data_IF_666065582183
#
_entry.id   IF_666065582183
#
_cell.length_a   1.000
_cell.length_b   1.000
_cell.length_c   1.000
_cell.angle_alpha   90.00
_cell.angle_beta   90.00
_cell.angle_gamma   90.00
#
_symmetry.space_group_name_H-M   'P 1'
#
loop_
_entity.id
_entity.type
_entity.pdbx_description
1 polymer ?
#
# COMPACT_ATOMS: atom_id res chain seq x y z
N UNK A 1 -20.12 -78.69 19.88
CA UNK A 1 -18.64 -77.97 19.34
C UNK A 1 -18.51 -77.01 19.22
N UNK A 2 -18.21 -76.46 20.01
CA UNK A 2 -17.02 -74.51 20.40
C UNK A 2 -16.27 -74.38 19.50
N UNK A 3 -16.75 -73.73 18.49
CA UNK A 3 -15.86 -73.22 17.22
C UNK A 3 -15.06 -71.65 18.39
N UNK A 4 -13.98 -71.68 18.29
CA UNK A 4 -12.98 -70.65 18.77
C UNK A 4 -12.52 -70.20 17.66
N UNK A 5 -12.73 -68.52 17.56
CA UNK A 5 -11.93 -67.33 16.84
C UNK A 5 -11.13 -66.58 17.30
N UNK A 6 -10.01 -66.83 17.22
CA UNK A 6 -8.74 -66.25 17.30
C UNK A 6 -8.50 -64.74 16.65
N UNK A 7 -8.99 -63.66 16.79
CA UNK A 7 -8.63 -62.90 15.84
C UNK A 7 -6.88 -62.12 16.98
N UNK A 8 -6.23 -62.00 15.27
CA UNK A 8 -5.44 -61.45 15.31
C UNK A 8 -5.40 -59.85 15.48
N UNK A 9 -5.11 -59.34 16.39
CA UNK A 9 -4.89 -57.48 16.70
C UNK A 9 -3.52 -57.04 16.08
N UNK A 10 -3.52 -56.73 15.16
CA UNK A 10 -2.95 -55.80 14.40
C UNK A 10 -2.80 -54.04 14.95
N UNK A 11 -1.38 -54.05 15.85
CA UNK A 11 -1.42 -52.97 16.40
C UNK A 11 -0.61 -52.04 15.06
N UNK A 12 -1.99 -51.01 15.40
CA UNK A 12 -1.19 -49.96 14.18
C UNK A 12 0.00 -48.74 14.98
N UNK A 13 1.11 -49.08 14.88
CA UNK A 13 1.48 -47.81 15.28
C UNK A 13 1.76 -46.38 14.91
N UNK A 14 1.17 -45.40 15.84
CA UNK A 14 1.49 -44.28 15.63
C UNK A 14 2.39 -43.39 14.81
N UNK A 15 2.08 -43.07 14.23
CA UNK A 15 3.42 -42.15 12.83
C UNK A 15 3.23 -40.80 13.52
N UNK A 16 4.50 -40.43 14.25
CA UNK A 16 4.26 -39.59 14.67
C UNK A 16 4.90 -38.22 13.54
N UNK A 17 4.08 -37.25 12.66
CA UNK A 17 4.61 -36.96 11.93
C UNK A 17 5.02 -35.50 12.26
N UNK A 18 6.29 -35.31 12.16
CA UNK A 18 7.01 -33.87 12.78
C UNK A 18 6.37 -32.69 11.68
N UNK A 19 6.18 -31.97 12.11
CA UNK A 19 5.28 -29.89 11.45
C UNK A 19 6.62 -29.35 11.50
N UNK A 20 7.10 -29.46 10.48
CA UNK A 20 8.20 -28.34 10.23
C UNK A 20 7.82 -26.93 9.94
N UNK A 21 7.39 -26.03 10.51
CA UNK A 21 7.12 -24.63 10.28
C UNK A 21 8.36 -23.93 9.77
N UNK A 22 7.73 -23.33 8.39
CA UNK A 22 9.25 -21.94 7.71
C UNK A 22 8.30 -20.96 8.56
N UNK A 23 9.38 -20.95 9.47
CA UNK A 23 9.55 -19.03 9.49
C UNK A 23 10.28 -18.19 8.14
N UNK A 24 9.32 -17.88 7.76
CA UNK A 24 9.99 -16.01 6.95
C UNK A 24 10.06 -15.19 7.53
N UNK A 25 11.12 -14.92 7.66
CA UNK A 25 11.68 -13.60 8.79
C UNK A 25 11.48 -12.10 7.25
N UNK A 26 10.28 -11.47 7.53
CA UNK A 26 9.87 -10.27 6.75
C UNK A 26 10.91 -9.60 7.67
N UNK A 27 11.96 -8.36 7.01
CA UNK A 27 12.48 -7.92 7.30
C UNK A 27 11.53 -6.46 7.59
N UNK A 28 11.19 -5.95 8.11
CA UNK A 28 10.22 -4.38 8.77
C UNK A 28 11.01 -3.61 8.70
N UNK A 29 11.07 -2.61 7.78
CA UNK A 29 11.84 -1.36 7.33
C UNK A 29 11.64 -0.77 8.54
N UNK A 30 12.59 0.01 9.59
CA UNK A 30 12.38 0.63 10.67
C UNK A 30 11.88 2.08 10.41
N UNK A 31 10.97 1.72 11.28
CA UNK A 31 9.91 2.94 11.51
C UNK A 31 11.01 4.79 11.94
N UNK A 32 10.88 5.46 10.83
CA UNK A 32 11.48 6.92 11.09
C UNK A 32 9.74 7.51 11.67
N UNK A 33 10.94 8.24 13.07
CA UNK A 33 9.62 9.11 13.72
C UNK A 33 10.05 10.48 12.51
N UNK A 34 8.32 10.91 12.42
CA UNK A 34 8.38 12.30 11.56
C UNK A 34 8.46 13.35 12.16
N UNK A 35 9.80 14.43 12.08
CA UNK A 35 10.04 15.19 12.30
C UNK A 35 9.06 17.13 11.66
N UNK A 36 8.21 17.32 12.03
CA UNK A 36 7.77 18.88 11.45
C UNK A 36 8.73 19.67 11.15
N UNK A 37 9.33 19.90 9.70
CA UNK A 37 9.66 21.35 9.52
C UNK A 37 9.14 22.25 8.66
N UNK A 38 8.95 23.66 8.80
CA UNK A 38 7.99 24.89 8.87
C UNK A 38 7.81 25.67 7.44
N UNK A 39 7.36 24.39 6.98
CA UNK A 39 6.85 24.49 5.36
C UNK A 39 5.43 23.72 4.94
N UNK A 40 4.99 23.26 5.93
CA UNK A 40 3.40 22.75 5.87
C UNK A 40 3.25 21.52 4.86
N UNK A 41 4.48 20.59 5.08
CA UNK A 41 4.60 19.16 4.92
C UNK A 41 4.81 18.18 6.12
N UNK A 42 3.55 17.68 7.23
CA UNK A 42 3.36 16.69 7.34
C UNK A 42 3.82 15.37 6.77
N UNK A 43 4.76 15.17 6.38
CA UNK A 43 4.81 13.65 5.78
C UNK A 43 4.49 12.28 6.77
N UNK A 44 3.57 11.52 6.90
CA UNK A 44 3.24 10.23 7.44
C UNK A 44 4.59 9.02 7.40
N UNK A 45 5.32 9.77 5.90
CA UNK A 45 6.15 8.84 5.17
C UNK A 45 6.83 9.45 3.85
N UNK A 46 8.53 10.15 4.28
CA UNK A 46 8.73 10.63 2.27
C UNK A 46 9.32 9.33 2.16
N UNK A 47 9.56 8.93 0.70
CA UNK A 47 10.16 7.93 0.06
C UNK A 47 10.99 8.45 -0.99
N UNK A 48 11.92 7.72 -0.50
CA UNK A 48 12.93 8.27 -2.00
C UNK A 48 12.78 6.66 -2.60
N UNK A 49 12.36 6.47 -3.56
CA UNK A 49 11.64 5.35 -4.27
C UNK A 49 13.07 4.10 -4.40
N UNK A 50 12.35 2.77 -4.43
CA UNK A 50 13.23 1.80 -5.18
C UNK A 50 12.86 1.72 -6.67
N UNK A 51 14.52 0.88 -7.41
CA UNK A 51 14.06 0.41 -8.54
C UNK A 51 13.38 -0.89 -8.22
N UNK A 52 12.17 -0.79 -7.86
CA UNK A 52 11.54 -1.83 -8.13
C UNK A 52 9.94 -1.70 -6.84
N UNK A 53 9.35 -2.67 -6.91
CA UNK A 53 7.71 -2.61 -5.85
C UNK A 53 8.53 -2.85 -4.53
N UNK A 54 8.66 -1.91 -3.77
CA UNK A 54 8.49 -1.66 -2.41
C UNK A 54 7.18 -1.36 -1.43
N UNK A 55 7.38 -2.20 -0.81
CA UNK A 55 5.89 -2.17 0.53
C UNK A 55 6.65 -1.02 1.71
N UNK A 56 5.21 0.00 1.97
CA UNK A 56 5.50 0.45 2.81
C UNK A 56 4.44 0.16 3.78
N UNK A 57 4.19 0.53 5.42
CA UNK A 57 3.48 0.36 6.23
C UNK A 57 3.78 1.40 7.31
N UNK A 58 2.62 2.24 7.92
CA UNK A 58 2.71 2.70 9.01
C UNK A 58 0.76 2.99 9.76
N UNK A 59 1.36 2.56 11.03
CA UNK A 59 0.11 2.80 12.30
C UNK A 59 -0.03 4.65 12.19
N UNK A 60 -1.43 4.76 12.21
CA UNK A 60 -2.02 5.86 12.91
C UNK A 60 -2.98 6.01 13.37
N UNK A 61 -3.15 6.87 14.52
CA UNK A 61 -4.22 6.91 15.04
C UNK A 61 -5.25 7.76 14.66
N UNK A 62 -6.23 7.77 15.13
CA UNK A 62 -7.49 8.86 14.52
C UNK A 62 -7.64 10.21 15.13
N UNK A 63 -7.54 10.68 15.45
CA UNK A 63 -7.77 12.25 15.63
C UNK A 63 -9.64 12.75 15.11
N UNK A 64 -9.81 12.15 13.70
CA UNK A 64 -11.25 13.05 13.46
C UNK A 64 -12.03 11.47 13.17
N UNK A 65 -13.16 11.65 12.95
CA UNK A 65 -13.84 10.06 12.04
C UNK A 65 -13.76 10.42 10.95
N UNK A 66 -13.61 10.94 10.08
CA UNK A 66 -13.73 10.87 8.43
C UNK A 66 -11.78 11.78 7.99
N UNK A 67 -11.11 10.98 8.23
CA UNK A 67 -9.35 11.22 7.95
C UNK A 67 -9.63 11.21 6.44
N UNK A 68 -8.54 12.05 6.23
CA UNK A 68 -8.08 11.83 4.93
C UNK A 68 -6.76 11.25 4.37
N UNK A 69 -6.30 9.79 3.56
CA UNK A 69 -5.39 9.49 3.13
C UNK A 69 -5.23 10.35 2.05
N UNK A 70 -3.40 10.83 2.07
CA UNK A 70 -3.24 11.85 1.34
C UNK A 70 -1.55 11.14 0.67
N UNK A 71 -2.20 10.84 -0.86
CA UNK A 71 -0.81 11.29 -1.24
C UNK A 71 -0.57 12.01 -2.46
N UNK A 72 1.18 12.40 -2.25
CA UNK A 72 1.69 13.34 -3.14
C UNK A 72 2.67 13.65 -3.93
N UNK A 73 3.08 13.56 -4.86
CA UNK A 73 3.76 13.08 -5.72
C UNK A 73 4.63 14.65 -6.39
N UNK A 74 5.79 15.35 -5.65
CA UNK A 74 6.49 16.06 -6.29
C UNK A 74 7.00 15.68 -7.28
N UNK A 75 7.33 16.40 -8.92
CA UNK A 75 8.14 16.41 -9.73
C UNK A 75 9.28 17.23 -9.68
N UNK A 76 10.27 17.06 -10.15
CA UNK A 76 11.96 18.44 -9.80
C UNK A 76 12.22 17.73 -11.65
N UNK A 77 12.51 16.65 -12.09
CA UNK A 77 12.85 16.13 -13.42
C UNK A 77 11.68 15.27 -14.17
N UNK A 78 12.40 15.94 -15.54
CA UNK A 78 10.96 15.43 -16.50
C UNK A 78 11.22 13.47 -16.78
N UNK A 79 12.38 13.13 -16.11
CA UNK A 79 12.53 11.76 -16.76
C UNK A 79 12.08 10.64 -15.16
N UNK A 80 11.07 10.78 -14.60
CA UNK A 80 10.76 9.78 -13.54
C UNK A 80 9.36 9.69 -13.59
N UNK A 81 8.78 8.73 -13.12
CA UNK A 81 7.82 8.29 -13.04
C UNK A 81 7.28 7.33 -12.16
N UNK A 82 6.26 7.81 -11.14
CA UNK A 82 5.90 7.04 -10.18
C UNK A 82 4.74 6.00 -9.86
N UNK A 83 4.54 5.02 -9.57
CA UNK A 83 3.66 4.09 -9.73
C UNK A 83 3.30 3.27 -8.03
N UNK A 84 1.91 3.74 -7.73
CA UNK A 84 1.19 3.27 -6.84
C UNK A 84 0.12 1.91 -6.78
N UNK A 85 0.34 1.12 -5.46
CA UNK A 85 -0.53 -0.06 -6.20
C UNK A 85 -0.86 -0.34 -4.45
N UNK A 86 -2.16 -1.04 -4.90
CA UNK A 86 -2.63 -1.86 -3.25
C UNK A 86 -2.63 -1.13 -2.15
N UNK A 87 -2.71 0.17 -2.29
CA UNK A 87 -3.19 1.17 -1.38
C UNK A 87 -4.07 0.02 -0.14
N UNK A 88 -3.89 0.30 1.31
CA UNK A 88 -4.51 -0.24 2.11
C UNK A 88 -4.91 0.82 3.59
N UNK A 89 -6.04 0.53 3.90
CA UNK A 89 -6.43 1.00 5.39
C UNK A 89 -7.29 0.24 5.88
N UNK A 90 -6.22 -0.08 7.20
CA UNK A 90 -7.58 -1.36 7.78
C UNK A 90 -7.27 -0.90 9.63
N UNK A 91 -8.53 -1.41 10.43
CA UNK A 91 -8.34 -1.26 11.81
C UNK A 91 -7.06 -2.23 12.21
N UNK A 92 -6.62 -1.76 13.46
CA UNK A 92 -4.98 -3.06 13.31
C UNK A 92 -5.71 -4.25 14.70
N UNK A 93 -7.36 -3.70 15.53
CA UNK A 93 -7.70 -5.13 15.75
C UNK A 93 -9.11 -5.42 14.27
N UNK A 94 -9.24 -5.33 13.39
CA UNK A 94 -10.03 -6.06 12.47
C UNK A 94 -9.17 -5.65 10.96
N UNK A 95 -8.11 -6.60 10.55
CA UNK A 95 -7.29 -6.22 9.73
C UNK A 95 -8.16 -6.58 8.29
N UNK A 96 -8.93 -7.35 8.36
CA UNK A 96 -9.60 -7.96 7.33
C UNK A 96 -10.60 -7.06 6.77
N UNK A 97 -11.25 -5.84 7.37
CA UNK A 97 -12.12 -4.57 7.03
C UNK A 97 -11.27 -3.52 6.18
N UNK A 98 -11.28 -3.66 5.09
CA UNK A 98 -10.27 -2.42 4.13
C UNK A 98 -11.62 -1.37 4.23
N UNK A 99 -11.04 -0.04 4.21
CA UNK A 99 -11.66 1.04 4.63
C UNK A 99 -11.48 1.83 3.54
N UNK A 100 -10.61 1.76 3.08
CA UNK A 100 -10.47 2.22 1.07
C UNK A 100 -11.63 1.60 0.13
N UNK A 101 -12.48 2.57 -0.96
CA UNK A 101 -12.71 2.13 -1.89
C UNK A 101 -11.27 2.22 -3.31
N UNK A 102 -11.26 1.07 -3.89
CA UNK A 102 -10.37 0.74 -5.28
C UNK A 102 -9.32 0.71 -4.86
N UNK A 103 -8.87 0.31 -3.54
CA UNK A 103 -7.29 0.10 -3.09
C UNK A 103 -6.20 -0.10 -4.21
N UNK A 104 -6.47 -1.09 -5.05
CA UNK A 104 -5.53 -1.61 -6.05
C UNK A 104 -5.75 -1.26 -7.43
N UNK A 105 -6.69 -0.15 -7.55
CA UNK A 105 -7.14 0.42 -8.88
C UNK A 105 -7.67 -0.44 -10.02
N UNK A 106 -7.78 -2.34 -9.79
CA UNK A 106 -8.50 -2.68 -10.77
C UNK A 106 -9.98 -2.60 -11.42
N UNK A 107 -10.59 -1.63 -10.51
CA UNK A 107 -11.93 -1.26 -11.31
C UNK A 107 -11.91 -0.07 -12.30
N UNK A 108 -10.25 0.40 -12.17
CA UNK A 108 -10.05 1.38 -13.18
C UNK A 108 -9.78 1.66 -14.13
N UNK A 109 -9.98 2.23 -15.37
CA UNK A 109 -9.58 2.24 -16.93
C UNK A 109 -8.87 3.28 -17.13
N UNK A 110 -9.25 4.03 -16.90
CA UNK A 110 -8.33 5.38 -17.15
C UNK A 110 -7.81 6.51 -15.91
N UNK A 111 -8.81 6.64 -15.23
CA UNK A 111 -8.54 7.35 -14.25
C UNK A 111 -9.29 6.39 -12.95
N UNK A 112 -8.45 7.04 -11.81
CA UNK A 112 -8.38 6.42 -10.26
C UNK A 112 -9.68 6.43 -9.52
N UNK A 113 -10.84 5.25 -10.23
CA UNK A 113 -12.01 5.46 -9.27
C UNK A 113 -12.33 5.20 -8.13
N UNK A 114 -12.96 6.24 -7.36
CA UNK A 114 -13.07 6.56 -5.60
C UNK A 114 -11.88 7.27 -5.24
N UNK A 115 -11.22 8.50 -6.05
CA UNK A 115 -10.21 8.81 -5.32
C UNK A 115 -10.32 10.10 -6.18
N UNK A 116 -10.18 11.12 -5.45
CA UNK A 116 -9.79 12.39 -5.78
C UNK A 116 -8.78 12.71 -6.28
N UNK A 117 -8.45 13.14 -7.36
CA UNK A 117 -7.50 13.98 -8.11
C UNK A 117 -7.30 15.29 -7.90
N UNK A 118 -6.01 16.49 -7.59
CA UNK A 118 -5.78 17.54 -8.05
C UNK A 118 -4.34 17.81 -7.42
N UNK A 119 -4.41 19.47 -8.42
CA UNK A 119 -2.53 19.89 -8.64
C UNK A 119 -2.66 21.13 -8.07
N UNK A 120 -1.84 21.59 -7.66
CA UNK A 120 -1.66 22.86 -7.96
C UNK A 120 -1.10 23.59 -8.81
N UNK A 121 -1.72 25.20 -9.10
CA UNK A 121 -2.25 25.73 -10.47
C UNK A 121 -0.52 26.24 -11.05
N UNK A 122 0.61 25.87 -10.61
CA UNK A 122 1.74 25.98 -11.64
C UNK A 122 1.91 24.56 -12.24
N UNK A 123 0.79 23.53 -12.70
CA UNK A 123 1.24 22.58 -13.04
C UNK A 123 0.11 22.74 -14.80
N UNK A 124 0.40 23.89 -15.28
CA UNK A 124 -0.47 24.70 -16.53
C UNK A 124 1.03 23.86 -17.81
N UNK A 125 0.70 22.62 -18.45
CA UNK A 125 1.13 22.44 -19.70
C UNK A 125 1.56 20.86 -20.31
N UNK A 126 1.56 19.65 -19.17
CA UNK A 126 1.78 18.13 -19.47
C UNK A 126 0.77 17.89 -19.60
N UNK A 127 0.48 16.80 -20.51
CA UNK A 127 -0.33 15.66 -20.83
C UNK A 127 1.06 14.15 -20.17
N UNK A 128 0.36 13.97 -19.35
CA UNK A 128 0.61 12.10 -18.85
C UNK A 128 0.84 11.73 -17.47
N UNK A 129 0.23 12.68 -16.70
CA UNK A 129 0.34 12.31 -14.67
C UNK A 129 -1.24 11.87 -14.61
N UNK A 130 -1.07 11.46 -13.44
CA UNK A 130 -2.45 10.83 -12.23
C UNK A 130 -3.73 10.09 -12.63
N UNK A 131 -3.09 9.51 -13.83
CA UNK A 131 -3.50 8.70 -14.65
C UNK A 131 -3.31 7.23 -14.18
N UNK A 132 -4.67 6.35 -14.71
CA UNK A 132 -4.07 4.69 -14.46
C UNK A 132 -3.21 4.12 -15.65
N UNK A 133 -1.65 3.32 -15.73
CA UNK A 133 -1.36 2.26 -15.84
C UNK A 133 -1.66 0.95 -16.03
N UNK A 134 -1.52 0.15 -17.05
CA UNK A 134 -1.61 -1.09 -16.80
C UNK A 134 -0.13 -1.34 -17.66
N UNK A 135 0.87 -0.60 -18.08
CA UNK A 135 2.85 -0.78 -17.67
C UNK A 135 3.21 -0.58 -16.70
N UNK A 136 4.25 -1.25 -16.46
CA UNK A 136 4.76 -1.58 -15.20
C UNK A 136 3.88 -2.16 -13.61
N UNK A 137 3.14 -2.24 -14.10
CA UNK A 137 1.85 -2.94 -12.45
C UNK A 137 2.13 -4.13 -12.63
N UNK A 138 2.75 -5.06 -13.37
CA UNK A 138 2.76 -6.09 -13.30
C UNK A 138 4.46 -6.32 -13.17
N UNK A 139 4.67 -7.53 -12.46
CA UNK A 139 3.84 -8.55 -12.27
C UNK A 139 3.55 -8.35 -10.85
N UNK A 140 3.49 -7.08 -10.20
CA UNK A 140 3.27 -6.50 -8.75
C UNK A 140 1.30 -7.23 -8.14
N UNK A 141 0.56 -6.83 -8.35
CA UNK A 141 -0.60 -6.88 -7.98
C UNK A 141 -2.05 -6.81 -8.63
N UNK A 142 -1.77 -7.42 -9.93
CA UNK A 142 -3.51 -7.26 -11.20
C UNK A 142 -2.65 -6.68 -12.36
N UNK A 143 -3.41 -5.82 -13.00
CA UNK A 143 -3.46 -5.34 -14.39
C UNK A 143 -3.03 -3.73 -14.48
N UNK A 144 -3.47 -3.24 -13.10
CA UNK A 144 -4.01 -1.77 -13.27
C UNK A 144 -3.20 -0.87 -11.99
N UNK A 145 -2.37 0.17 -12.48
CA UNK A 145 -2.07 0.86 -11.33
C UNK A 145 -1.77 2.12 -11.15
N UNK A 146 -2.24 3.13 -10.28
CA UNK A 146 -2.02 4.30 -10.23
C UNK A 146 -0.17 4.79 -11.02
N UNK A 147 -0.85 6.15 -11.75
CA UNK A 147 0.19 6.74 -12.26
C UNK A 147 0.73 7.96 -12.63
N UNK A 148 2.03 8.55 -12.22
CA UNK A 148 2.35 10.01 -12.18
C UNK A 148 3.66 10.48 -12.65
N UNK A 149 3.63 11.02 -13.57
CA UNK A 149 5.43 11.50 -14.72
C UNK A 149 4.93 12.71 -14.84
N UNK A 150 4.37 13.23 -13.61
CA UNK A 150 4.78 15.19 -14.24
C UNK A 150 5.92 15.69 -13.95
N UNK A 151 5.95 16.98 -14.71
CA UNK A 151 7.47 17.52 -14.51
C UNK A 151 8.19 18.72 -13.78
N UNK A 152 6.81 18.91 -13.26
CA UNK A 152 6.56 20.65 -12.24
C UNK A 152 6.19 20.78 -10.75
N UNK A 153 6.05 20.50 -9.89
CA UNK A 153 4.98 21.08 -9.14
C UNK A 153 4.24 19.54 -8.17
N UNK A 154 3.12 19.65 -7.50
CA UNK A 154 2.76 18.55 -6.83
C UNK A 154 1.19 18.39 -7.31
N UNK A 155 1.29 16.90 -7.45
CA UNK A 155 -0.01 16.24 -7.87
C UNK A 155 -0.17 15.41 -6.71
N UNK A 156 -1.51 15.52 -6.54
CA UNK A 156 -2.75 14.47 -5.25
C UNK A 156 -3.35 14.07 -5.57
N UNK A 157 -3.43 12.52 -4.79
CA UNK A 157 -4.47 11.66 -4.63
C UNK A 157 -4.56 11.09 -3.36
N UNK A 158 -6.09 11.97 -3.13
CA UNK A 158 -6.89 11.41 -2.22
C UNK A 158 -7.75 10.75 -1.97
N UNK A 159 -8.28 9.98 -0.51
CA UNK A 159 -9.65 9.62 -0.24
C UNK A 159 -9.35 9.38 1.18
N UNK A 160 -10.92 9.99 1.19
CA UNK A 160 -11.62 9.77 2.86
C UNK A 160 -11.88 8.75 3.55
N UNK A 161 -11.63 8.15 4.37
CA UNK A 161 -12.24 6.90 4.53
C UNK A 161 -12.62 7.04 6.16
N UNK A 162 -13.80 6.30 6.88
CA UNK A 162 -14.47 6.47 8.22
C UNK A 162 -13.63 5.43 8.88
N UNK A 163 -13.62 6.71 10.50
CA UNK A 163 -12.63 5.61 11.42
C UNK A 163 -13.38 6.40 13.16
N UNK A 164 -13.10 5.45 13.74
CA UNK A 164 -13.15 5.72 15.06
C UNK A 164 -11.91 6.15 15.80
N UNK A 165 -12.34 7.30 16.13
CA UNK A 165 -11.50 8.37 17.19
C UNK A 165 -10.69 7.91 18.53
N UNK A 166 -9.58 7.79 18.67
CA UNK A 166 -8.70 6.79 19.45
C UNK A 166 -8.38 5.47 19.00
N UNK A 167 -8.92 4.70 17.97
CA UNK A 167 -7.79 3.91 17.20
C UNK A 167 -7.15 3.76 16.21
N UNK A 168 -6.50 2.98 16.32
CA UNK A 168 -4.99 3.01 15.42
C UNK A 168 -5.24 1.84 14.23
N UNK A 169 -5.15 2.79 13.00
CA UNK A 169 -5.28 2.00 11.87
C UNK A 169 -4.21 1.93 11.03
N UNK A 170 -3.65 0.76 10.52
CA UNK A 170 -2.41 0.15 9.68
C UNK A 170 -3.17 0.71 8.15
N UNK A 171 -2.19 1.64 7.74
CA UNK A 171 -1.93 2.11 6.53
C UNK A 171 -0.87 1.24 5.61
N UNK A 172 -0.92 1.21 4.63
CA UNK A 172 -0.29 0.70 3.44
C UNK A 172 -0.15 0.75 2.03
N UNK A 173 0.83 0.34 1.47
CA UNK A 173 0.49 0.81 -0.14
C UNK A 173 1.83 -0.05 -0.76
N UNK A 174 1.82 -0.18 -1.95
CA UNK A 174 3.14 -0.25 -2.72
C UNK A 174 3.40 0.75 -3.56
N UNK A 175 4.55 0.98 -4.08
CA UNK A 175 5.21 2.40 -4.70
C UNK A 175 6.67 1.83 -5.38
N UNK A 176 6.70 2.06 -6.81
CA UNK A 176 7.22 1.72 -7.63
C UNK A 176 7.34 3.24 -8.11
N UNK A 177 9.56 3.73 -8.89
CA UNK A 177 9.36 4.33 -8.84
C UNK A 177 10.17 4.19 -10.65
N UNK A 178 10.05 4.72 -11.85
CA UNK A 178 11.35 4.85 -12.84
C UNK A 178 12.05 6.08 -12.92
N UNK A 179 13.45 5.86 -13.14
CA UNK A 179 14.29 6.85 -13.76
C UNK A 179 14.25 7.69 -12.53
N UNK A 180 15.52 8.61 -12.84
CA UNK A 180 16.44 9.74 -12.03
C UNK A 180 16.14 9.25 -10.30
N UNK A 181 16.65 10.91 -9.77
CA UNK A 181 16.68 10.51 -8.20
C UNK A 181 16.36 11.54 -7.38
N UNK A 182 15.16 12.37 -7.96
CA UNK A 182 14.94 13.77 -7.73
C UNK A 182 13.31 13.52 -7.33
N UNK A 183 12.41 13.15 -7.38
CA UNK A 183 11.11 12.71 -7.02
C UNK A 183 11.01 12.70 -5.52
N UNK A 184 10.26 13.25 -5.11
CA UNK A 184 9.72 13.33 -3.84
C UNK A 184 8.43 12.87 -3.57
N UNK A 185 7.56 11.48 -3.19
CA UNK A 185 6.69 11.08 -2.72
C UNK A 185 6.63 11.36 -1.31
N UNK A 186 5.17 11.60 -1.05
CA UNK A 186 5.23 11.83 0.11
C UNK A 186 3.78 11.00 0.76
N UNK A 187 3.38 10.70 1.95
CA UNK A 187 1.89 10.02 2.53
C UNK A 187 1.57 10.62 3.58
N UNK A 188 0.62 11.35 3.34
CA UNK A 188 0.03 12.29 4.83
C UNK A 188 -1.33 11.61 5.40
N UNK A 189 -2.10 11.39 6.27
CA UNK A 189 -3.05 11.86 6.43
C UNK A 189 -3.98 12.59 7.73
N UNK A 190 -4.77 13.82 7.24
CA UNK A 190 -5.44 14.71 7.85
C UNK A 190 -6.76 14.40 8.79
#
# INVERSE_FOLDING_TARGET
>A
ENIGIIGNINRIAAQTTTLTTTTTTTTIATTTTISCTGTGLCALLSVSGANGWTYYSKNYAATQSTPVLKFTAHGISASETVYLDDASVVDINLTYVQLLNNPSFEMSSSEPIGWMRWRTSSCAGSVGGMQISTSECEPHSGRNCYTDHYQTGYDFLDQSFSATVGNIYTISFWYYKTGGNARKFYVDVK
#
